data_IF_550702069545
#
_entry.id   IF_550702069545
#
_cell.length_a   1.000
_cell.length_b   1.000
_cell.length_c   1.000
_cell.angle_alpha   90.00
_cell.angle_beta   90.00
_cell.angle_gamma   90.00
#
_symmetry.space_group_name_H-M   'P 1'
#
loop_
_entity.id
_entity.type
_entity.pdbx_description
1 polymer ?
#
# COMPACT_ATOMS: atom_id res chain seq x y z
N UNK A 1 -7.22 14.76 1.73
CA UNK A 1 -7.30 14.61 0.52
C UNK A 1 -8.22 12.95 0.40
N UNK A 2 -8.55 12.61 -0.40
CA UNK A 2 -8.78 11.52 -0.47
C UNK A 2 -8.43 10.25 -1.37
N UNK A 3 -8.58 9.88 -0.40
CA UNK A 3 -7.65 7.99 -0.81
C UNK A 3 -8.16 6.90 -1.43
N UNK A 4 -8.74 7.12 -2.36
CA UNK A 4 -9.43 6.05 -3.44
C UNK A 4 -8.84 4.96 -3.20
N UNK A 5 -8.20 4.10 -2.20
CA UNK A 5 -7.13 3.23 -2.52
C UNK A 5 -8.22 1.74 -2.16
N UNK A 6 -8.30 0.39 -2.87
CA UNK A 6 -9.76 -0.09 -3.06
C UNK A 6 -8.50 -1.62 -3.63
N UNK A 7 -9.49 -2.69 -2.71
CA UNK A 7 -8.35 -3.67 -3.37
C UNK A 7 -8.02 -3.90 -4.10
N UNK A 8 -7.04 -4.47 -4.72
CA UNK A 8 -6.37 -4.76 -6.19
C UNK A 8 -5.65 -3.93 -6.34
N UNK A 9 -5.32 -2.32 -5.72
CA UNK A 9 -4.58 -1.26 -6.31
C UNK A 9 -3.20 -1.68 -5.99
N UNK A 10 -2.19 -1.04 -6.63
CA UNK A 10 -0.99 -0.98 -6.57
C UNK A 10 -1.04 0.29 -6.05
N UNK A 11 0.20 0.25 -4.90
CA UNK A 11 0.28 1.46 -4.07
C UNK A 11 2.00 1.82 -3.86
N UNK A 12 2.12 2.40 -3.94
CA UNK A 12 3.73 2.74 -2.91
C UNK A 12 3.30 4.23 -1.98
N UNK A 13 4.71 4.46 -1.46
CA UNK A 13 4.89 5.14 -0.44
C UNK A 13 4.40 6.69 -0.93
N UNK A 14 3.87 7.61 0.15
CA UNK A 14 4.01 8.62 -0.89
C UNK A 14 4.93 9.51 -0.34
N UNK A 15 5.74 9.32 0.84
CA UNK A 15 7.08 9.61 1.34
C UNK A 15 7.99 8.52 1.24
N UNK A 16 8.52 8.50 0.23
CA UNK A 16 9.77 6.91 0.00
C UNK A 16 11.11 7.11 0.93
N UNK A 17 11.18 8.23 1.38
CA UNK A 17 12.55 9.16 1.45
C UNK A 17 12.53 8.02 3.25
N UNK A 18 11.79 8.20 3.97
CA UNK A 18 12.12 7.31 5.11
C UNK A 18 11.85 6.25 5.39
N UNK A 19 11.85 5.52 4.00
CA UNK A 19 11.64 3.65 3.90
C UNK A 19 12.80 3.68 3.13
N UNK A 20 13.89 4.08 2.19
CA UNK A 20 14.75 4.34 1.65
C UNK A 20 14.77 3.15 0.29
N UNK A 21 13.53 3.15 0.33
CA UNK A 21 12.98 2.46 -0.98
C UNK A 21 11.96 2.90 -2.00
N UNK A 22 12.79 3.95 -3.10
CA UNK A 22 11.59 4.60 -3.59
C UNK A 22 10.90 3.40 -4.59
N UNK A 23 11.35 2.38 -4.90
CA UNK A 23 11.07 1.42 -5.92
C UNK A 23 10.07 0.45 -5.20
N UNK A 24 9.66 0.31 -3.71
CA UNK A 24 9.11 -0.57 -2.98
C UNK A 24 7.38 -0.34 -4.08
N UNK A 25 7.03 -1.56 -3.98
CA UNK A 25 4.93 -1.80 -4.21
C UNK A 25 4.44 -2.57 -3.97
N UNK A 26 3.29 -1.80 -3.64
CA UNK A 26 2.38 -3.00 -2.80
C UNK A 26 0.85 -3.15 -3.40
N UNK A 27 0.52 -4.37 -3.29
CA UNK A 27 -0.79 -4.87 -3.50
C UNK A 27 -2.02 -4.46 -2.31
N UNK A 28 -3.11 -4.17 -2.84
CA UNK A 28 -3.51 -3.68 -1.52
C UNK A 28 -4.90 -4.94 -1.62
N UNK A 29 -5.14 -5.75 -0.47
CA UNK A 29 -5.30 -7.26 -0.42
C UNK A 29 -6.47 -6.65 0.75
N UNK A 30 -6.51 -5.80 1.18
CA UNK A 30 -7.74 -5.67 2.26
C UNK A 30 -8.08 -3.86 2.63
N UNK A 31 -8.84 -3.22 2.05
CA UNK A 31 -8.83 -2.05 1.99
C UNK A 31 -9.40 -1.85 3.49
N UNK A 32 -10.22 -2.65 3.88
CA UNK A 32 -11.18 -2.58 4.70
C UNK A 32 -12.14 -1.31 5.16
N UNK A 33 -12.60 -1.08 3.68
CA UNK A 33 -13.65 -0.37 3.58
C UNK A 33 -13.47 1.34 3.54
N UNK A 34 -14.36 2.22 3.11
CA UNK A 34 -14.30 3.38 2.79
C UNK A 34 -14.08 4.33 4.06
N UNK A 35 -14.68 3.47 5.25
CA UNK A 35 -14.75 4.42 6.64
C UNK A 35 -13.51 4.64 6.96
N UNK A 36 -12.56 3.14 6.88
CA UNK A 36 -11.22 2.91 7.72
C UNK A 36 -9.75 3.40 7.08
N UNK A 37 -9.36 4.29 7.88
CA UNK A 37 -8.27 4.98 6.98
C UNK A 37 -6.81 3.93 6.93
N UNK A 38 -6.80 2.52 7.16
CA UNK A 38 -5.84 1.59 7.36
C UNK A 38 -6.16 1.04 6.12
N UNK A 39 -5.15 0.33 5.79
CA UNK A 39 -5.61 -0.80 4.86
C UNK A 39 -3.93 -1.77 4.82
N UNK A 40 -4.33 -3.49 4.48
CA UNK A 40 -3.63 -4.46 4.62
C UNK A 40 -3.01 -4.32 2.63
N UNK A 41 -1.61 -4.58 3.12
CA UNK A 41 -0.92 -4.44 1.33
C UNK A 41 -0.02 -5.80 1.62
N UNK A 42 0.56 -6.10 0.54
CA UNK A 42 1.48 -7.12 0.58
C UNK A 42 2.24 -6.74 -0.73
N UNK A 43 3.75 -7.08 0.11
CA UNK A 43 4.88 -6.01 -0.74
C UNK A 43 4.86 -7.40 -2.14
N UNK A 44 5.21 -6.56 -3.35
CA UNK A 44 5.30 -7.10 -4.55
C UNK A 44 6.81 -7.39 -4.57
N UNK A 45 7.21 -8.52 -4.56
CA UNK A 45 8.67 -8.90 -4.73
C UNK A 45 8.75 -10.53 -4.86
N UNK A 46 9.95 -11.03 -5.19
CA UNK A 46 10.05 -12.53 -5.79
C UNK A 46 10.08 -13.40 -4.25
N UNK A 47 9.60 -13.51 -3.56
CA UNK A 47 9.37 -14.23 -2.23
C UNK A 47 8.69 -15.08 -2.57
N UNK A 48 8.61 -16.29 -1.93
CA UNK A 48 7.63 -17.28 -1.91
C UNK A 48 6.42 -16.86 -1.64
N UNK A 49 6.92 -16.21 0.32
CA UNK A 49 5.56 -15.65 0.26
C UNK A 49 5.98 -14.44 1.31
N UNK A 50 5.17 -13.33 0.57
CA UNK A 50 5.55 -12.17 0.47
C UNK A 50 5.42 -11.53 1.64
N UNK A 51 6.01 -10.45 2.35
CA UNK A 51 5.23 -10.06 3.52
C UNK A 51 4.10 -9.24 3.11
N UNK A 52 3.19 -9.38 4.35
CA UNK A 52 1.70 -8.46 4.42
C UNK A 52 1.82 -7.03 5.60
N UNK A 53 1.89 -5.88 5.62
CA UNK A 53 1.71 -5.08 5.99
C UNK A 53 0.61 -4.46 6.58
N UNK A 54 0.17 -3.78 7.24
CA UNK A 54 -0.89 -2.87 7.86
C UNK A 54 -0.55 -1.20 7.91
N UNK A 55 -0.79 -0.49 7.01
CA UNK A 55 -0.15 0.78 6.99
C UNK A 55 -1.90 1.99 7.10
N UNK A 56 -1.22 3.14 6.85
CA UNK A 56 -2.08 4.61 6.90
C UNK A 56 -2.69 4.60 5.24
N UNK A 57 -4.03 4.67 4.80
CA UNK A 57 -4.12 4.82 3.52
C UNK A 57 -3.34 6.61 3.11
N UNK A 58 -3.49 7.43 4.02
CA UNK A 58 -2.74 8.41 3.79
C UNK A 58 -1.39 8.47 3.32
N UNK A 59 -0.72 7.43 4.32
CA UNK A 59 0.54 7.35 3.48
C UNK A 59 0.94 6.74 2.47
N UNK A 60 0.19 6.38 1.51
CA UNK A 60 0.16 5.41 0.54
C UNK A 60 -0.52 6.44 -0.77
N UNK A 61 0.11 5.87 -2.20
CA UNK A 61 -0.41 6.01 -3.27
C UNK A 61 -0.61 5.50 -4.59
N UNK A 62 -1.69 5.52 -5.25
CA UNK A 62 -1.68 4.71 -6.07
C UNK A 62 -1.46 4.73 -7.15
N UNK A 63 -0.51 3.64 -7.85
CA UNK A 63 0.19 3.68 -8.99
C UNK A 63 -0.55 3.49 -9.99
N UNK A 64 -0.35 4.61 -11.28
CA UNK A 64 -1.14 3.89 -12.32
C UNK A 64 0.01 3.74 -13.55
#
# INVERSE_FOLDING_TARGET
>A
MNNNIKTGDIVRFAVAIEFGDESARFVVVDDYGSDCNRCMVRLICDLPIPPTYVYFKENLVVVK
#
